data_IF_391050632982
#
_entry.id   IF_391050632982
#
_cell.length_a   1.000
_cell.length_b   1.000
_cell.length_c   1.000
_cell.angle_alpha   90.00
_cell.angle_beta   90.00
_cell.angle_gamma   90.00
#
_symmetry.space_group_name_H-M   'P 1'
#
loop_
_entity.id
_entity.type
_entity.pdbx_description
1 polymer ?
#
# COMPACT_ATOMS: atom_id res chain seq x y z
N UNK A 1 -59.26 5.96 -4.67
CA UNK A 1 -58.05 5.32 -4.38
C UNK A 1 -56.65 5.43 -5.19
N UNK A 2 -57.03 5.42 -6.77
CA UNK A 2 -55.87 5.19 -7.49
C UNK A 2 -54.69 6.49 -7.94
N UNK A 3 -55.84 7.43 -7.34
CA UNK A 3 -55.29 9.07 -7.88
C UNK A 3 -54.26 9.56 -6.45
N UNK A 4 -54.03 8.56 -5.25
CA UNK A 4 -52.86 9.07 -4.51
C UNK A 4 -52.06 8.30 -5.05
N UNK A 5 -51.81 7.29 -5.64
CA UNK A 5 -50.35 6.02 -5.67
C UNK A 5 -49.87 7.17 -7.51
N UNK A 6 -50.67 7.80 -7.97
CA UNK A 6 -50.04 8.62 -9.29
C UNK A 6 -49.11 9.76 -8.61
N UNK A 7 -49.70 10.20 -7.39
CA UNK A 7 -49.32 11.90 -7.02
C UNK A 7 -47.56 11.45 -6.39
N UNK A 8 -47.60 10.02 -5.57
CA UNK A 8 -46.13 10.06 -4.76
C UNK A 8 -45.06 9.15 -5.84
N UNK A 9 -45.35 8.62 -7.15
CA UNK A 9 -44.83 8.11 -8.20
C UNK A 9 -43.32 9.44 -8.25
N UNK A 10 -43.63 10.60 -8.59
CA UNK A 10 -42.51 11.48 -8.94
C UNK A 10 -41.71 11.96 -7.37
N UNK A 11 -41.99 11.92 -6.37
CA UNK A 11 -41.21 11.70 -5.15
C UNK A 11 -40.60 10.43 -4.88
N UNK A 12 -41.40 9.23 -5.22
CA UNK A 12 -40.50 7.57 -5.29
C UNK A 12 -38.83 7.77 -6.14
N UNK A 13 -39.49 8.43 -7.23
CA UNK A 13 -38.82 8.75 -8.40
C UNK A 13 -37.34 9.41 -8.17
N UNK A 14 -37.91 10.98 -7.23
CA UNK A 14 -36.76 11.79 -6.85
C UNK A 14 -35.87 10.95 -5.71
N UNK A 15 -36.30 10.69 -4.76
CA UNK A 15 -35.69 9.59 -3.81
C UNK A 15 -34.19 8.72 -4.04
N UNK A 16 -35.07 8.20 -5.55
CA UNK A 16 -34.03 6.96 -6.16
C UNK A 16 -33.17 8.00 -6.38
N UNK A 17 -33.40 8.78 -7.98
CA UNK A 17 -32.43 9.17 -7.61
C UNK A 17 -31.17 9.88 -7.01
N UNK A 18 -31.91 11.04 -6.28
CA UNK A 18 -31.15 11.03 -4.49
C UNK A 18 -30.50 9.96 -4.76
N UNK A 19 -30.50 8.84 -4.16
CA UNK A 19 -29.66 7.61 -3.04
C UNK A 19 -28.77 7.28 -4.56
N UNK A 20 -28.92 7.07 -6.18
CA UNK A 20 -28.47 6.76 -6.85
C UNK A 20 -26.92 8.01 -7.03
N UNK A 21 -27.49 9.35 -6.81
CA UNK A 21 -26.53 10.34 -7.10
C UNK A 21 -25.31 10.03 -5.95
N UNK A 22 -26.01 9.62 -4.40
CA UNK A 22 -25.54 10.08 -3.34
C UNK A 22 -24.62 8.43 -3.48
N UNK A 23 -25.04 7.14 -3.73
CA UNK A 23 -23.69 6.63 -3.82
C UNK A 23 -23.05 6.83 -5.30
N UNK A 24 -23.07 7.53 -6.06
CA UNK A 24 -22.56 7.64 -7.40
C UNK A 24 -21.38 8.47 -6.95
N UNK A 25 -21.82 9.66 -5.81
CA UNK A 25 -20.53 10.87 -4.92
C UNK A 25 -19.84 10.08 -4.12
N UNK A 26 -20.23 9.06 -3.30
CA UNK A 26 -19.46 8.28 -2.59
C UNK A 26 -18.44 7.30 -3.10
N UNK A 27 -18.75 7.05 -4.66
CA UNK A 27 -17.83 5.96 -5.06
C UNK A 27 -16.58 7.12 -5.87
N UNK A 28 -16.92 8.68 -6.34
CA UNK A 28 -15.49 9.36 -6.13
C UNK A 28 -15.13 9.98 -5.53
N UNK A 29 -15.01 9.54 -3.86
CA UNK A 29 -14.52 9.65 -2.86
C UNK A 29 -14.57 8.63 -2.19
N UNK A 30 -14.09 7.50 -2.90
CA UNK A 30 -13.05 6.10 -2.36
C UNK A 30 -12.00 6.51 -2.15
N UNK A 31 -11.84 6.11 -1.16
CA UNK A 31 -10.39 6.45 -0.38
C UNK A 31 -9.77 6.14 -1.20
N UNK A 32 -8.48 6.47 -1.53
CA UNK A 32 -7.44 6.01 -2.43
C UNK A 32 -6.94 5.13 -1.52
N UNK A 33 -7.04 3.12 -1.58
CA UNK A 33 -6.40 2.25 -0.99
C UNK A 33 -4.92 2.32 -1.47
N UNK A 34 -4.20 1.29 -0.73
CA UNK A 34 -3.09 1.82 -0.83
C UNK A 34 -2.04 2.32 -0.19
N UNK A 35 -0.70 2.13 -0.24
CA UNK A 35 0.36 3.05 0.52
C UNK A 35 0.87 4.15 0.26
N UNK A 36 1.28 5.02 0.56
CA UNK A 36 2.43 6.12 -0.25
C UNK A 36 3.37 5.44 -0.38
N UNK A 37 3.77 5.42 -1.90
CA UNK A 37 5.14 4.79 -2.09
C UNK A 37 5.82 6.15 -2.37
N UNK A 38 7.54 6.64 -1.71
CA UNK A 38 8.57 7.69 -2.11
C UNK A 38 9.40 6.94 -2.26
N UNK A 39 9.85 7.47 -4.00
CA UNK A 39 11.22 6.75 -4.61
C UNK A 39 12.44 7.71 -4.71
N UNK A 40 13.75 7.60 -4.18
CA UNK A 40 14.66 7.64 -4.08
C UNK A 40 15.61 7.46 -5.02
N UNK A 41 15.33 7.98 -6.16
CA UNK A 41 16.09 8.00 -7.37
C UNK A 41 17.97 9.31 -6.94
N UNK A 42 18.62 8.48 -6.38
CA UNK A 42 19.79 9.10 -6.01
C UNK A 42 19.65 10.68 -5.48
N UNK A 43 19.55 10.40 -4.03
CA UNK A 43 19.54 12.11 -3.02
C UNK A 43 21.17 12.43 -3.57
N UNK A 44 22.48 11.69 -3.77
CA UNK A 44 23.42 12.41 -3.89
C UNK A 44 23.19 13.27 -5.25
N UNK A 45 22.21 12.87 -6.28
CA UNK A 45 22.49 13.71 -7.54
C UNK A 45 21.57 14.68 -7.19
N UNK A 46 20.77 15.09 -5.89
CA UNK A 46 19.95 16.26 -5.82
C UNK A 46 18.54 16.17 -6.81
N UNK A 47 18.35 14.96 -6.84
CA UNK A 47 17.56 14.33 -8.15
C UNK A 47 15.87 14.95 -6.41
N UNK A 48 14.40 14.91 -6.65
CA UNK A 48 13.27 15.52 -5.82
C UNK A 48 13.04 14.20 -5.94
N UNK A 49 12.79 13.62 -4.38
CA UNK A 49 12.07 12.20 -4.43
C UNK A 49 10.86 12.23 -5.15
N UNK A 50 10.11 11.39 -6.04
CA UNK A 50 8.40 11.14 -6.43
C UNK A 50 8.04 10.23 -5.29
N UNK A 51 6.85 10.52 -5.08
CA UNK A 51 5.84 10.45 -4.37
C UNK A 51 4.38 10.06 -4.86
N UNK A 52 3.72 8.77 -4.89
CA UNK A 52 2.12 8.03 -5.12
C UNK A 52 1.66 7.46 -4.70
N UNK A 53 0.07 7.24 -4.44
CA UNK A 53 -0.28 5.97 -3.81
C UNK A 53 -0.13 4.72 -4.16
N UNK A 54 0.51 3.77 -3.89
CA UNK A 54 0.01 2.60 -4.54
C UNK A 54 -0.35 1.78 -4.24
N UNK A 55 -1.38 0.56 -4.82
CA UNK A 55 -2.27 -0.04 -4.62
C UNK A 55 -1.88 -0.91 -3.61
N UNK A 56 -0.66 -1.40 -4.76
CA UNK A 56 0.06 -3.02 -3.92
C UNK A 56 1.62 -2.40 -3.80
N UNK A 57 2.07 -3.22 -2.81
CA UNK A 57 3.47 -2.38 -2.17
C UNK A 57 4.14 -3.79 -2.45
N UNK A 58 4.79 -3.05 -3.70
CA UNK A 58 5.68 -4.29 -4.82
C UNK A 58 6.64 -3.61 -5.92
N UNK A 59 7.95 -4.04 -5.77
CA UNK A 59 8.57 -3.66 -6.88
C UNK A 59 9.09 -4.77 -7.65
N UNK A 60 9.81 -4.64 -8.59
CA UNK A 60 10.55 -5.22 -9.36
C UNK A 60 11.42 -4.74 -10.32
N UNK A 61 12.08 -5.30 -10.80
CA UNK A 61 13.57 -5.04 -11.36
C UNK A 61 13.14 -3.98 -12.79
N UNK A 62 12.07 -4.22 -13.45
CA UNK A 62 11.55 -3.40 -14.39
C UNK A 62 10.92 -1.95 -13.75
N UNK A 63 11.00 -1.75 -12.30
CA UNK A 63 10.21 -0.22 -12.12
C UNK A 63 10.78 0.56 -12.44
N UNK A 64 10.85 1.77 -13.29
CA UNK A 64 11.52 2.77 -13.59
C UNK A 64 11.29 3.84 -12.72
N UNK A 65 10.77 3.61 -11.79
CA UNK A 65 10.64 4.86 -10.45
C UNK A 65 11.59 4.43 -9.57
N UNK A 66 11.93 2.93 -9.19
CA UNK A 66 12.28 2.92 -8.02
C UNK A 66 13.84 2.25 -8.71
N UNK A 67 13.83 1.50 -9.35
CA UNK A 67 15.21 1.32 -10.41
C UNK A 67 15.56 2.13 -11.07
N UNK A 68 16.90 3.07 -10.01
CA UNK A 68 17.85 3.63 -11.45
C UNK A 68 18.98 3.81 -10.93
N UNK A 69 19.96 3.65 -12.26
CA UNK A 69 20.84 3.27 -12.87
C UNK A 69 21.76 2.05 -11.45
N UNK A 70 20.65 1.11 -11.41
CA UNK A 70 21.14 -0.35 -11.13
C UNK A 70 21.10 -0.28 -9.70
N UNK A 71 20.75 0.85 -8.96
CA UNK A 71 20.25 0.68 -7.23
C UNK A 71 18.79 0.99 -7.37
N UNK A 72 18.14 0.52 -6.10
CA UNK A 72 17.10 0.57 -6.19
C UNK A 72 17.06 1.43 -4.25
N UNK A 73 15.62 1.96 -3.97
CA UNK A 73 15.57 3.04 -2.51
C UNK A 73 14.20 3.08 -3.12
N UNK A 74 13.17 2.90 -1.92
CA UNK A 74 11.62 2.68 -2.33
C UNK A 74 10.70 2.78 -0.67
N UNK A 75 10.32 3.70 0.00
CA UNK A 75 9.86 3.86 1.15
C UNK A 75 8.15 3.78 1.04
N UNK A 76 7.31 2.98 1.47
CA UNK A 76 6.14 2.59 1.18
C UNK A 76 5.41 3.13 3.07
N UNK A 77 4.37 4.18 3.07
CA UNK A 77 4.28 4.38 4.57
C UNK A 77 2.33 5.10 4.16
N UNK A 78 1.74 4.69 5.33
CA UNK A 78 0.33 4.35 5.54
C UNK A 78 0.08 3.83 6.69
N UNK A 79 -1.31 3.22 6.91
CA UNK A 79 -1.71 1.92 7.25
C UNK A 79 -1.93 0.67 6.89
N UNK A 80 -2.31 -0.16 7.82
CA UNK A 80 -2.77 -1.67 7.30
C UNK A 80 -4.13 -1.77 8.48
N UNK A 81 -4.69 -2.23 7.46
CA UNK A 81 -6.05 -2.18 8.72
C UNK A 81 -6.65 -3.68 9.32
N UNK A 82 -7.00 -3.97 10.33
CA UNK A 82 -7.50 -5.31 10.58
C UNK A 82 -8.63 -5.20 11.65
N UNK A 83 -9.45 -6.45 11.22
CA UNK A 83 -10.85 -6.23 11.61
C UNK A 83 -10.58 -6.63 13.30
N UNK A 84 -10.03 -7.38 13.26
CA UNK A 84 -9.83 -7.97 14.83
C UNK A 84 -8.49 -7.69 15.19
N UNK A 85 -8.10 -7.88 16.89
CA UNK A 85 -6.64 -8.43 17.11
C UNK A 85 -5.89 -9.38 16.16
N UNK A 86 -4.88 -9.67 15.44
CA UNK A 86 -4.65 -10.62 14.99
C UNK A 86 -2.97 -10.93 15.20
N UNK A 87 -2.34 -11.84 14.86
CA UNK A 87 -1.35 -12.22 14.90
C UNK A 87 -0.62 -12.82 13.41
N UNK A 88 0.26 -11.56 12.75
CA UNK A 88 0.73 -12.18 11.41
C UNK A 88 2.01 -12.54 11.02
N UNK A 89 2.56 -13.28 10.51
CA UNK A 89 4.07 -13.66 9.96
C UNK A 89 4.24 -13.16 8.60
N UNK A 90 4.92 -11.59 8.45
CA UNK A 90 5.53 -11.24 7.50
C UNK A 90 6.88 -11.79 7.06
N UNK A 91 6.74 -11.83 5.79
CA UNK A 91 8.36 -12.28 4.89
C UNK A 91 9.42 -11.46 4.71
N UNK A 92 10.82 -12.08 4.86
CA UNK A 92 11.77 -11.01 4.74
C UNK A 92 12.32 -11.21 3.56
N UNK A 93 12.34 -10.31 2.85
CA UNK A 93 13.46 -10.51 1.28
C UNK A 93 14.81 -11.00 1.73
N UNK A 94 15.25 -11.04 1.06
CA UNK A 94 16.94 -12.55 0.92
C UNK A 94 17.88 -11.50 0.41
N UNK A 95 17.40 -10.69 -0.69
CA UNK A 95 18.47 -10.24 -2.06
C UNK A 95 17.90 -8.64 -1.62
N UNK A 96 17.35 -8.30 -1.02
CA UNK A 96 17.31 -6.70 -0.53
C UNK A 96 16.87 -6.30 0.59
N UNK A 97 17.81 -4.96 1.32
CA UNK A 97 17.63 -4.89 2.46
C UNK A 97 16.35 -4.09 2.86
N UNK A 98 15.94 -4.97 3.84
CA UNK A 98 14.47 -3.89 4.42
C UNK A 98 14.59 -3.43 5.97
N UNK A 99 13.68 -2.64 5.74
CA UNK A 99 13.22 -2.25 6.82
C UNK A 99 11.65 -2.06 6.90
N UNK A 100 11.27 -2.22 8.01
CA UNK A 100 9.74 -2.47 8.53
C UNK A 100 9.19 -1.90 9.88
N UNK A 101 8.89 -0.77 10.47
CA UNK A 101 8.22 -0.60 11.35
C UNK A 101 6.77 -0.66 10.91
N UNK A 102 6.20 -0.91 12.39
CA UNK A 102 4.81 -1.39 12.49
C UNK A 102 4.20 -1.44 13.84
N UNK A 103 3.29 -0.21 14.20
CA UNK A 103 2.74 0.43 15.18
C UNK A 103 4.04 1.17 15.75
N UNK A 104 4.80 2.01 15.14
CA UNK A 104 6.52 2.66 15.91
C UNK A 104 7.39 1.63 16.26
N UNK A 105 7.12 0.87 16.09
CA UNK A 105 8.29 -0.56 16.34
C UNK A 105 8.77 -0.94 14.94
N UNK A 106 10.14 -1.49 15.08
CA UNK A 106 10.57 -1.94 14.24
C UNK A 106 10.50 -3.24 14.04
N UNK A 107 9.98 -4.32 13.31
CA UNK A 107 9.36 -5.69 13.34
C UNK A 107 10.56 -5.87 12.38
N UNK A 108 11.03 -5.72 11.02
CA UNK A 108 11.98 -6.16 9.89
C UNK A 108 13.23 -4.85 10.27
N UNK A 109 14.87 -5.17 10.04
CA UNK A 109 16.01 -4.66 9.50
C UNK A 109 16.38 -5.43 9.00
N UNK A 110 16.85 -6.02 8.19
CA UNK A 110 17.30 -6.89 7.55
C UNK A 110 18.25 -6.27 6.22
N UNK A 111 19.88 -6.82 6.17
CA UNK A 111 20.75 -6.11 4.88
C UNK A 111 20.97 -8.03 4.35
N UNK A 112 20.48 -7.01 2.73
CA UNK A 112 20.94 -8.68 1.28
C UNK A 112 21.94 -9.32 1.80
N UNK A 113 21.98 -10.53 1.45
CA UNK A 113 22.86 -11.59 1.45
C UNK A 113 23.34 -11.85 3.10
N UNK A 114 23.24 -11.49 4.17
CA UNK A 114 23.68 -11.88 5.09
C UNK A 114 23.50 -13.26 5.48
N UNK A 115 24.46 -13.75 6.44
CA UNK A 115 23.98 -15.69 6.85
C UNK A 115 22.53 -15.57 7.73
N UNK A 116 22.90 -14.62 8.58
CA UNK A 116 21.13 -14.82 9.85
C UNK A 116 20.45 -14.06 9.47
N UNK A 117 19.41 -14.13 8.46
CA UNK A 117 18.23 -13.76 8.04
C UNK A 117 17.20 -14.48 8.20
N UNK A 118 16.34 -14.22 9.11
CA UNK A 118 15.29 -15.02 9.14
C UNK A 118 14.41 -14.68 7.99
N UNK A 119 13.62 -15.94 7.49
CA UNK A 119 12.76 -15.92 6.50
C UNK A 119 11.67 -15.17 6.88
N UNK A 120 10.79 -15.16 7.95
CA UNK A 120 9.84 -14.02 8.73
C UNK A 120 9.69 -13.97 9.97
N UNK A 121 8.99 -12.69 9.79
CA UNK A 121 9.11 -12.33 11.10
C UNK A 121 7.54 -12.39 11.63
N UNK A 122 7.06 -12.74 13.13
CA UNK A 122 6.18 -12.70 13.76
C UNK A 122 5.29 -11.60 14.09
N UNK A 123 4.75 -10.82 14.13
CA UNK A 123 4.31 -9.65 14.81
C UNK A 123 2.54 -9.25 15.06
N UNK A 124 2.04 -8.33 15.70
CA UNK A 124 0.92 -8.25 15.65
C UNK A 124 -0.13 -7.16 15.30
N UNK A 125 -1.03 -7.07 14.70
CA UNK A 125 -2.27 -6.21 14.68
C UNK A 125 -2.92 -5.74 16.04
N UNK A 126 -3.48 -4.43 15.96
CA UNK A 126 -4.63 -4.24 16.48
C UNK A 126 -5.90 -4.19 15.41
N UNK A 127 -6.63 -4.01 16.76
CA UNK A 127 -7.89 -3.78 15.79
C UNK A 127 -8.02 -2.71 15.12
N UNK A 128 -8.31 -2.09 14.10
CA UNK A 128 -8.43 -0.80 13.55
C UNK A 128 -7.06 -0.84 12.63
N UNK A 129 -6.54 0.56 12.25
CA UNK A 129 -5.32 1.07 11.77
C UNK A 129 -4.10 0.99 12.75
N UNK A 130 -3.54 -0.03 11.54
CA UNK A 130 -1.91 0.15 12.20
C UNK A 130 -1.13 0.67 11.65
N UNK A 131 -0.08 1.56 12.05
CA UNK A 131 0.66 2.41 11.00
C UNK A 131 1.99 1.74 10.86
N UNK A 132 2.34 1.85 9.49
CA UNK A 132 3.51 1.09 9.01
C UNK A 132 4.28 2.03 7.78
N UNK A 133 5.73 1.45 7.96
CA UNK A 133 6.86 2.13 6.90
C UNK A 133 7.39 0.50 6.70
N UNK A 134 7.22 0.59 5.48
CA UNK A 134 8.13 -0.48 4.95
C UNK A 134 9.15 0.36 4.00
N UNK A 135 10.05 -0.13 3.92
CA UNK A 135 11.32 0.78 3.30
C UNK A 135 11.85 -0.76 2.47
N UNK A 136 12.75 -0.40 1.12
CA UNK A 136 12.97 -1.72 0.60
C UNK A 136 14.29 -0.95 -0.29
N UNK A 137 15.73 -1.04 0.02
CA UNK A 137 17.18 -0.64 -0.87
C UNK A 137 17.51 -1.63 -1.02
N UNK A 138 18.58 -1.56 -2.19
CA UNK A 138 19.92 -1.82 -1.98
C UNK A 138 20.99 -1.16 -3.29
N UNK A 139 22.09 -1.02 -2.93
CA UNK A 139 22.91 -0.36 -3.66
C UNK A 139 23.43 -0.67 -5.29
N UNK A 140 22.84 -1.68 -5.12
CA UNK A 140 23.48 -2.53 -6.75
C UNK A 140 22.61 -3.68 -6.75
N UNK A 141 21.60 -3.68 -7.81
CA UNK A 141 20.83 -5.01 -8.26
C UNK A 141 21.34 -5.52 -9.16
N UNK A 142 22.67 -4.75 -9.96
CA UNK A 142 23.24 -6.13 -10.90
C UNK A 142 22.16 -6.35 -12.02
N UNK A 143 21.29 -5.58 -13.01
CA UNK A 143 20.21 -6.45 -13.64
C UNK A 143 19.70 -7.75 -13.19
N UNK A 144 20.00 -8.07 -11.95
CA UNK A 144 19.37 -9.81 -11.53
C UNK A 144 17.46 -8.94 -11.47
N UNK A 145 16.73 -10.31 -12.32
CA UNK A 145 15.69 -10.36 -12.18
C UNK A 145 15.14 -10.76 -10.64
N UNK A 146 14.30 -9.89 -10.15
CA UNK A 146 13.57 -9.79 -8.89
C UNK A 146 12.10 -8.80 -9.28
N UNK A 147 11.17 -9.56 -7.85
CA UNK A 147 9.93 -8.95 -7.16
C UNK A 147 9.71 -9.38 -6.25
N UNK A 148 9.76 -8.29 -5.46
CA UNK A 148 9.74 -8.24 -4.10
C UNK A 148 8.50 -7.67 -2.95
N UNK A 149 8.28 -7.14 -2.70
CA UNK A 149 7.50 -6.48 -1.45
C UNK A 149 6.85 -6.85 -0.29
N UNK A 150 6.18 -5.94 0.63
CA UNK A 150 5.20 -6.12 1.54
C UNK A 150 4.57 -7.53 1.49
N UNK A 151 4.69 -8.69 2.06
CA UNK A 151 4.47 -9.93 1.93
C UNK A 151 4.18 -10.57 3.45
N UNK A 152 2.95 -11.25 3.28
CA UNK A 152 2.71 -12.46 4.57
C UNK A 152 2.23 -13.38 4.41
N UNK A 153 2.85 -14.53 4.98
CA UNK A 153 2.67 -15.91 5.12
C UNK A 153 0.92 -16.04 5.23
N UNK A 154 0.56 -17.26 4.18
CA UNK A 154 -1.28 -17.11 5.01
C UNK A 154 -0.62 -19.24 4.74
N UNK A 155 -2.14 -19.87 5.27
CA UNK A 155 -1.95 -20.83 5.47
C UNK A 155 -2.00 -21.83 3.86
N UNK A 156 -1.88 -20.69 2.87
CA UNK A 156 -2.37 -20.95 1.25
C UNK A 156 -0.70 -20.44 0.61
N UNK A 157 -0.12 -20.14 1.46
CA UNK A 157 1.59 -19.71 1.14
C UNK A 157 1.73 -18.37 1.44
N UNK A 158 3.07 -18.09 0.91
CA UNK A 158 3.23 -16.59 0.88
C UNK A 158 2.54 -15.44 -0.09
N UNK A 159 2.22 -14.28 0.22
CA UNK A 159 1.51 -13.32 -0.43
C UNK A 159 1.43 -12.17 -0.17
N UNK A 160 1.50 -11.71 -1.48
CA UNK A 160 1.17 -9.83 -1.13
C UNK A 160 -0.02 -9.52 -0.06
N UNK A 161 0.05 -8.40 0.35
CA UNK A 161 -1.05 -8.19 1.24
C UNK A 161 -1.58 -7.41 0.56
N UNK A 162 -2.91 -7.76 0.60
CA UNK A 162 -4.45 -7.01 -0.36
C UNK A 162 -4.66 -5.56 -0.02
N UNK A 163 -4.81 -4.88 -1.39
CA UNK A 163 -4.63 -3.19 -1.24
C UNK A 163 -6.03 -3.27 -0.09
N UNK A 164 -7.61 -3.94 -0.24
CA UNK A 164 -8.03 -3.76 0.87
C UNK A 164 -7.72 -3.64 2.01
N UNK A 165 -6.81 -3.75 2.88
CA UNK A 165 -5.96 -3.60 4.26
C UNK A 165 -5.28 -2.57 4.24
N UNK A 166 -4.79 -1.71 3.22
CA UNK A 166 -3.80 -0.77 2.96
C UNK A 166 -4.13 0.57 2.87
N UNK A 167 -3.87 1.64 3.76
CA UNK A 167 -4.85 2.91 3.43
C UNK A 167 -3.52 3.68 3.41
N UNK A 168 -2.94 5.03 2.88
CA UNK A 168 -2.31 5.88 2.40
C UNK A 168 -2.12 6.69 3.80
N UNK A 169 -0.75 7.37 3.92
CA UNK A 169 -1.02 8.17 5.28
C UNK A 169 -1.53 9.41 5.07
N UNK A 170 -2.04 10.05 4.21
CA UNK A 170 -2.88 11.23 3.52
C UNK A 170 -3.99 11.03 3.12
N UNK A 171 -5.11 11.13 3.11
CA UNK A 171 -6.31 11.21 2.15
C UNK A 171 -6.50 12.34 1.02
N UNK A 172 -4.84 13.00 0.95
CA UNK A 172 -5.47 14.31 -0.07
C UNK A 172 -4.84 14.55 -1.44
N UNK A 173 -3.98 13.29 -1.80
CA UNK A 173 -3.11 12.87 -3.11
C UNK A 173 -4.54 12.72 -3.89
N UNK A 174 -5.13 13.46 -4.56
CA UNK A 174 -5.69 13.22 -5.59
C UNK A 174 -4.95 14.71 -6.28
N UNK A 175 -4.54 14.04 -7.66
CA UNK A 175 -4.00 15.16 -8.90
C UNK A 175 -2.52 14.63 -8.85
N UNK A 176 -1.88 13.76 -9.48
CA UNK A 176 -1.40 14.11 -10.80
C UNK A 176 0.12 14.49 -10.98
N UNK A 177 0.71 13.23 -11.54
CA UNK A 177 1.65 13.69 -12.76
C UNK A 177 1.84 14.53 -13.53
N UNK A 178 2.50 16.05 -13.10
CA UNK A 178 2.62 16.66 -14.20
C UNK A 178 3.64 16.01 -14.91
N UNK A 179 3.74 16.03 -16.31
CA UNK A 179 4.73 15.41 -17.05
C UNK A 179 5.43 16.91 -17.54
#
# INVERSE_FOLDING_TARGET
>A
MINYVYKRIPQILLLILCLILGIVQLDKRTVNQGLRATYYRDAEQGIPPISRVEQLVTINSNDHYGVYNGSLDVKWEGYIWSNKKATIHLSVPQDLDAHLVLNKQTVISSIANKEEHPKSVQTELFQGLNPIMYRLSHPDINNTYFTDGLKWETGIGIRLIPTKYLFPSSLQDNHAVTA
#
